data_IF_210702170055
#
_entry.id   IF_210702170055
#
_cell.length_a   1.000
_cell.length_b   1.000
_cell.length_c   1.000
_cell.angle_alpha   90.00
_cell.angle_beta   90.00
_cell.angle_gamma   90.00
#
_symmetry.space_group_name_H-M   'P 1'
#
loop_
_entity.id
_entity.type
_entity.pdbx_description
1 polymer ?
#
# COMPACT_ATOMS: atom_id res chain seq x y z
N UNK A 1 2.90 16.98 17.34
CA UNK A 1 2.40 17.91 15.90
C UNK A 1 1.02 17.36 15.72
N UNK A 2 0.10 18.34 16.39
CA UNK A 2 -1.43 17.69 15.90
C UNK A 2 -1.59 17.91 14.40
N UNK A 3 -2.41 16.81 13.60
CA UNK A 3 -2.85 17.48 12.37
C UNK A 3 -4.23 18.06 12.28
N UNK A 4 -5.08 19.13 12.11
CA UNK A 4 -5.99 19.49 12.40
C UNK A 4 -7.12 18.87 11.78
N UNK A 5 -8.20 18.25 12.65
CA UNK A 5 -8.94 17.61 12.05
C UNK A 5 -9.65 18.09 10.84
N UNK A 6 -9.92 17.17 9.44
CA UNK A 6 -10.55 17.98 8.54
C UNK A 6 -11.85 18.33 8.69
N UNK A 7 -11.91 19.28 7.55
CA UNK A 7 -12.98 20.47 7.49
C UNK A 7 -14.31 19.22 7.69
N UNK A 8 -15.78 19.77 7.78
CA UNK A 8 -16.74 19.20 7.95
C UNK A 8 -17.38 18.78 6.62
N UNK A 9 -16.79 19.16 5.46
CA UNK A 9 -17.36 18.74 4.13
C UNK A 9 -17.18 16.99 3.48
N UNK A 10 -17.84 16.89 2.53
CA UNK A 10 -17.74 15.15 1.80
C UNK A 10 -15.76 15.05 1.64
N UNK A 11 -15.45 13.80 2.37
CA UNK A 11 -14.12 13.44 1.99
C UNK A 11 -13.47 12.91 0.66
N UNK A 12 -12.23 13.29 0.19
CA UNK A 12 -12.00 13.15 -0.48
C UNK A 12 -11.92 11.23 -0.84
N UNK A 13 -11.99 10.99 -2.23
CA UNK A 13 -11.83 9.91 -2.85
C UNK A 13 -10.47 9.03 -3.05
N UNK A 14 -9.84 8.45 -2.49
CA UNK A 14 -8.18 8.56 -2.64
C UNK A 14 -8.10 6.67 -3.45
N UNK A 15 -7.68 6.54 -4.36
CA UNK A 15 -7.26 5.21 -4.73
C UNK A 15 -5.93 4.74 -4.69
N UNK A 16 -5.74 4.15 -3.74
CA UNK A 16 -4.26 3.79 -3.57
C UNK A 16 -3.93 2.30 -4.66
N UNK A 17 -2.70 2.49 -5.50
CA UNK A 17 -2.35 1.36 -6.04
C UNK A 17 -0.76 0.82 -5.88
N UNK A 18 -0.96 -0.59 -5.29
CA UNK A 18 -0.23 -1.09 -4.33
C UNK A 18 1.11 -1.65 -5.06
N UNK A 19 1.95 -1.17 -5.25
CA UNK A 19 2.90 -2.09 -5.85
C UNK A 19 3.77 -3.00 -5.00
N UNK A 20 3.56 -3.51 -4.05
CA UNK A 20 4.99 -3.73 -2.70
C UNK A 20 5.89 -2.90 -2.06
N UNK A 21 7.00 -3.20 -2.04
CA UNK A 21 8.52 -2.50 -1.56
C UNK A 21 8.09 -2.74 -0.22
N UNK A 22 9.15 -2.07 0.48
CA UNK A 22 9.34 -1.85 1.50
C UNK A 22 7.85 -1.73 2.55
N UNK A 23 7.35 -1.26 2.45
CA UNK A 23 6.06 -0.70 3.42
C UNK A 23 5.41 -2.06 3.35
N UNK A 24 5.28 -3.01 2.45
CA UNK A 24 4.42 -4.34 2.52
C UNK A 24 5.28 -5.44 2.82
N UNK A 25 6.50 -5.38 3.23
CA UNK A 25 7.11 -6.16 3.94
C UNK A 25 6.95 -6.35 5.01
N UNK A 26 7.33 -7.77 5.59
CA UNK A 26 7.22 -8.48 7.09
C UNK A 26 8.60 -9.00 7.56
N UNK A 27 8.40 -9.27 8.60
CA UNK A 27 10.04 -9.60 9.24
C UNK A 27 9.20 -10.48 10.31
N UNK A 28 10.17 -11.85 10.68
CA UNK A 28 9.60 -12.67 11.54
C UNK A 28 10.02 -12.65 12.83
N UNK A 29 10.69 -11.29 13.19
CA UNK A 29 10.90 -10.38 14.29
C UNK A 29 11.58 -9.38 14.03
N UNK A 30 10.49 -8.44 15.57
CA UNK A 30 11.61 -7.13 15.06
C UNK A 30 13.11 -7.21 15.33
N UNK A 31 13.80 -6.25 14.47
CA UNK A 31 15.38 -5.70 15.10
C UNK A 31 16.06 -7.13 14.81
N UNK A 32 15.31 -8.07 13.31
CA UNK A 32 16.79 -8.99 13.14
C UNK A 32 16.57 -8.96 11.65
N UNK A 33 17.64 -9.00 10.95
CA UNK A 33 18.17 -8.91 9.56
C UNK A 33 17.87 -10.21 9.37
N UNK A 34 17.59 -11.56 9.55
CA UNK A 34 17.16 -12.49 9.17
C UNK A 34 15.81 -13.10 8.60
N UNK A 35 15.05 -12.74 7.67
CA UNK A 35 14.22 -13.24 6.55
C UNK A 35 13.04 -12.04 6.43
N UNK A 36 13.56 -10.54 6.29
CA UNK A 36 12.91 -9.64 5.40
C UNK A 36 12.23 -10.13 4.25
N UNK A 37 11.32 -10.53 4.17
CA UNK A 37 10.40 -10.55 2.98
C UNK A 37 9.54 -9.18 2.37
N UNK A 38 10.38 -8.58 0.92
CA UNK A 38 9.56 -7.30 0.76
C UNK A 38 8.10 -8.05 -0.24
N UNK A 39 7.01 -7.14 0.03
CA UNK A 39 5.63 -7.71 -0.81
C UNK A 39 5.06 -9.01 0.26
N UNK A 40 4.89 -8.75 1.71
CA UNK A 40 4.52 -9.88 2.23
C UNK A 40 3.06 -9.58 2.50
N UNK A 41 2.56 -8.07 2.77
CA UNK A 41 1.82 -7.67 3.01
C UNK A 41 0.78 -7.35 1.56
N UNK A 42 -0.86 -7.18 1.47
CA UNK A 42 -1.25 -7.24 0.92
C UNK A 42 -1.84 -5.47 1.08
N UNK A 43 -2.47 -4.18 0.03
CA UNK A 43 -2.81 -3.31 0.27
C UNK A 43 -3.91 -2.99 1.31
N UNK A 44 -4.60 -3.97 1.49
CA UNK A 44 -5.92 -3.98 2.28
C UNK A 44 -5.14 -4.14 3.81
N UNK A 45 -4.40 -5.15 4.43
CA UNK A 45 -3.52 -5.30 5.14
C UNK A 45 -2.99 -4.43 5.93
N UNK A 46 -2.68 -3.42 4.76
CA UNK A 46 -1.59 -2.14 5.17
C UNK A 46 -2.79 -1.43 5.25
N UNK A 47 -3.94 -0.91 4.92
CA UNK A 47 -4.85 -0.14 5.34
C UNK A 47 -5.43 0.33 6.25
N UNK A 48 -5.80 -1.62 6.90
CA UNK A 48 -5.91 -2.19 7.99
C UNK A 48 -5.28 -1.88 9.20
N UNK A 49 -4.00 -1.78 8.55
CA UNK A 49 -3.13 -1.00 10.08
C UNK A 49 -3.37 0.48 10.51
N UNK A 50 -4.10 0.82 9.74
CA UNK A 50 -4.26 2.45 9.81
C UNK A 50 -5.61 2.90 9.89
N UNK A 51 -5.87 2.64 11.23
CA UNK A 51 -7.85 2.84 11.25
C UNK A 51 -7.89 4.71 11.10
N UNK A 52 -7.16 4.86 11.65
CA UNK A 52 -7.02 6.65 11.59
C UNK A 52 -7.61 7.28 9.45
N UNK A 53 -7.22 6.34 8.70
CA UNK A 53 -7.57 6.79 7.58
C UNK A 53 -8.72 7.15 7.42
N UNK A 54 -9.78 6.61 7.70
CA UNK A 54 -11.01 7.16 7.16
C UNK A 54 -11.73 8.56 7.98
N UNK A 55 -10.75 8.91 8.97
CA UNK A 55 -10.94 10.24 9.18
C UNK A 55 -10.63 11.28 7.72
N UNK A 56 -9.36 11.26 6.71
CA UNK A 56 -9.39 12.00 6.20
C UNK A 56 -9.59 11.49 4.79
N UNK A 57 -10.12 11.08 4.53
CA UNK A 57 -10.72 10.20 3.27
C UNK A 57 -11.56 9.29 2.66
N UNK A 58 -12.17 8.57 1.92
CA UNK A 58 -12.65 7.34 1.26
C UNK A 58 -11.74 6.79 0.88
N UNK A 59 -11.17 5.76 1.34
CA UNK A 59 -10.20 4.91 0.22
C UNK A 59 -10.45 3.69 -0.24
N UNK A 60 -10.59 3.24 -1.62
CA UNK A 60 -10.33 2.35 -2.44
C UNK A 60 -8.51 1.69 -2.34
N UNK A 61 -8.72 0.31 -2.76
CA UNK A 61 -7.10 -0.09 -3.20
C UNK A 61 -7.61 -0.92 -4.42
N UNK A 62 -6.26 -0.83 -4.95
CA UNK A 62 -5.72 -1.81 -6.00
C UNK A 62 -4.17 -2.36 -5.71
N UNK A 63 -4.24 -4.01 -5.63
CA UNK A 63 -2.87 -4.13 -5.64
C UNK A 63 -2.69 -4.48 -7.46
N UNK A 64 -1.71 -3.69 -7.92
CA UNK A 64 -1.22 -3.75 -9.00
C UNK A 64 -0.26 -4.94 -8.86
N UNK A 65 1.00 -4.79 -7.81
CA UNK A 65 2.13 -6.07 -7.93
C UNK A 65 2.28 -6.11 -6.54
N UNK A 66 3.32 -7.03 -6.03
CA UNK A 66 3.89 -7.48 -4.85
C UNK A 66 5.02 -7.51 -4.75
N UNK A 67 6.24 -6.76 -5.40
CA UNK A 67 7.47 -7.16 -5.42
C UNK A 67 8.35 -6.07 -4.66
N UNK A 68 9.79 -6.51 -4.66
CA UNK A 68 10.66 -5.64 -4.05
C UNK A 68 10.76 -4.25 -5.31
N UNK A 69 10.70 -3.12 -4.77
CA UNK A 69 11.04 -2.00 -5.69
C UNK A 69 12.10 -2.19 -6.55
N UNK A 70 13.17 -2.47 -6.74
CA UNK A 70 14.32 -3.10 -7.38
C UNK A 70 13.85 -4.42 -8.43
N UNK A 71 12.75 -4.60 -8.11
CA UNK A 71 12.49 -5.95 -9.04
C UNK A 71 11.19 -5.45 -10.05
N UNK A 72 10.61 -4.17 -10.02
CA UNK A 72 9.56 -3.59 -10.96
C UNK A 72 10.56 -3.52 -12.41
N UNK A 73 9.90 -4.31 -13.29
CA UNK A 73 10.25 -3.88 -15.42
C UNK A 73 9.27 -3.63 -15.84
N UNK A 74 9.45 -2.60 -16.60
CA UNK A 74 8.20 -2.13 -17.64
C UNK A 74 7.40 -3.47 -17.91
N UNK A 75 8.12 -4.69 -18.35
CA UNK A 75 7.31 -5.57 -18.79
C UNK A 75 6.07 -6.31 -17.63
N UNK A 76 6.62 -5.95 -15.84
CA UNK A 76 5.57 -6.12 -15.21
C UNK A 76 4.58 -5.53 -15.03
N UNK A 77 5.02 -3.71 -15.55
CA UNK A 77 4.22 -2.89 -15.44
C UNK A 77 2.93 -3.00 -16.50
N UNK A 78 3.64 -3.47 -17.93
CA UNK A 78 2.92 -3.91 -19.36
C UNK A 78 1.91 -5.17 -18.97
N UNK A 79 2.18 -5.82 -18.40
CA UNK A 79 1.00 -6.54 -17.54
C UNK A 79 0.30 -6.74 -16.91
N UNK A 80 0.29 -5.94 -15.89
CA UNK A 80 -0.49 -5.12 -14.84
C UNK A 80 -1.42 -3.89 -15.47
N UNK A 81 -1.39 -3.51 -16.47
CA UNK A 81 -2.07 -2.47 -17.19
C UNK A 81 -2.90 -3.47 -18.19
N UNK A 82 -2.35 -4.75 -18.97
CA UNK A 82 -3.08 -5.61 -19.13
C UNK A 82 -4.19 -6.31 -19.00
N UNK A 83 -3.73 -6.41 -17.38
CA UNK A 83 -5.36 -7.22 -16.74
C UNK A 83 -5.98 -6.59 -16.76
N UNK A 84 -6.29 -4.76 -16.46
CA UNK A 84 -6.92 -4.07 -15.97
C UNK A 84 -7.74 -3.33 -17.24
N UNK A 85 -7.56 -4.66 -18.45
CA UNK A 85 -8.73 -3.62 -19.53
C UNK A 85 -10.01 -4.99 -20.18
#
# INVERSE_FOLDING_TARGET
MQIPAAPLGPRPKVLIIATGGTIAGAQDQPGTTGAYRAGSLTAEQIIASVPELPRYAEVESEQFSNVASTAITPGAVDRAVASHQ
#
